data_IF_534563632116
#
_entry.id   IF_534563632116
#
_cell.length_a   1.000
_cell.length_b   1.000
_cell.length_c   1.000
_cell.angle_alpha   90.00
_cell.angle_beta   90.00
_cell.angle_gamma   90.00
#
_symmetry.space_group_name_H-M   'P 1'
#
loop_
_entity.id
_entity.type
_entity.pdbx_description
1 polymer ?
#
# COMPACT_ATOMS: atom_id res chain seq x y z
N UNK A 1 24.14 36.33 -32.20
CA UNK A 1 24.17 35.49 -33.68
C UNK A 1 24.29 33.87 -32.98
N UNK A 2 23.32 33.09 -33.33
CA UNK A 2 21.61 33.12 -33.82
C UNK A 2 21.36 31.45 -33.53
N UNK A 3 19.94 31.96 -32.96
CA UNK A 3 19.12 30.41 -32.67
C UNK A 3 19.23 29.07 -33.70
N UNK A 4 18.82 28.21 -32.84
CA UNK A 4 18.28 26.77 -33.91
C UNK A 4 16.91 26.35 -33.16
N UNK A 5 16.00 26.81 -33.73
CA UNK A 5 15.11 26.53 -32.83
C UNK A 5 14.70 24.45 -33.18
N UNK A 6 13.72 23.66 -31.92
CA UNK A 6 12.66 23.25 -32.49
C UNK A 6 11.79 22.71 -33.77
N UNK A 7 11.80 21.74 -33.94
CA UNK A 7 10.99 21.14 -35.00
C UNK A 7 10.52 19.30 -34.38
N UNK A 8 9.44 19.40 -33.87
CA UNK A 8 8.56 18.94 -33.70
C UNK A 8 7.60 17.71 -34.62
N UNK A 9 8.06 16.87 -34.95
CA UNK A 9 6.85 16.07 -36.42
C UNK A 9 5.62 15.63 -35.81
N UNK A 10 4.29 16.33 -36.56
CA UNK A 10 2.84 16.03 -36.50
C UNK A 10 2.89 14.92 -37.15
N UNK A 11 2.03 13.86 -37.17
CA UNK A 11 0.60 13.12 -37.61
C UNK A 11 0.63 11.47 -37.29
N UNK A 12 -0.40 11.98 -36.26
CA UNK A 12 -1.45 10.65 -36.53
C UNK A 12 -3.04 11.49 -36.34
N UNK A 13 -3.84 11.11 -37.49
CA UNK A 13 -4.48 11.93 -37.73
C UNK A 13 -5.95 11.07 -36.84
N UNK A 14 -6.77 12.51 -36.67
CA UNK A 14 -7.98 12.09 -36.03
C UNK A 14 -9.29 11.48 -36.41
N UNK A 15 -9.04 11.03 -37.48
CA UNK A 15 -10.09 10.03 -37.97
C UNK A 15 -9.83 8.73 -38.05
N UNK A 16 -8.80 7.97 -37.14
CA UNK A 16 -8.99 6.32 -36.72
C UNK A 16 -9.61 5.96 -35.02
N UNK A 17 -9.67 6.76 -34.23
CA UNK A 17 -10.11 7.04 -33.18
C UNK A 17 -11.77 6.91 -32.62
N UNK A 18 -12.33 6.82 -33.53
CA UNK A 18 -13.68 7.15 -33.66
C UNK A 18 -14.46 5.62 -34.13
N UNK A 19 -14.20 4.47 -34.33
CA UNK A 19 -14.49 3.19 -34.25
C UNK A 19 -14.34 2.16 -33.33
N UNK A 20 -14.33 2.13 -32.31
CA UNK A 20 -14.48 1.43 -30.85
C UNK A 20 -15.33 1.80 -29.81
N UNK A 21 -16.17 2.76 -29.61
CA UNK A 21 -17.04 3.12 -28.49
C UNK A 21 -18.66 3.49 -29.20
N UNK A 22 -19.52 2.10 -29.50
CA UNK A 22 -20.97 2.49 -29.58
C UNK A 22 -21.29 1.91 -28.49
N UNK A 23 -21.32 2.22 -27.60
CA UNK A 23 -21.95 1.67 -26.32
C UNK A 23 -23.69 2.15 -26.41
N UNK A 24 -24.30 0.54 -26.97
CA UNK A 24 -26.09 1.13 -27.37
C UNK A 24 -26.90 1.41 -25.75
N UNK A 25 -27.39 2.82 -25.76
CA UNK A 25 -28.35 3.20 -25.00
C UNK A 25 -29.85 2.72 -25.46
N UNK A 26 -30.22 1.32 -24.42
CA UNK A 26 -31.96 1.37 -24.11
C UNK A 26 -32.09 0.15 -23.46
N UNK A 27 -32.47 -0.12 -22.07
CA UNK A 27 -33.48 -0.83 -21.59
C UNK A 27 -33.74 -0.15 -20.57
N UNK A 28 -34.62 0.05 -20.12
CA UNK A 28 -35.39 0.43 -18.70
C UNK A 28 -35.56 -0.63 -17.96
N UNK A 29 -35.45 -0.15 -16.76
CA UNK A 29 -36.44 -0.61 -15.27
C UNK A 29 -35.91 -2.23 -14.82
N UNK A 30 -34.88 -3.01 -14.21
CA UNK A 30 -35.36 -4.29 -13.67
C UNK A 30 -34.92 -3.92 -12.18
N UNK A 31 -35.55 -4.73 -11.38
CA UNK A 31 -35.71 -4.30 -10.13
C UNK A 31 -34.28 -5.51 -9.68
N UNK A 32 -33.49 -4.82 -9.43
CA UNK A 32 -32.32 -5.77 -8.14
C UNK A 32 -32.94 -6.74 -7.28
N UNK A 33 -33.56 -8.11 -7.30
CA UNK A 33 -33.40 -9.01 -6.54
C UNK A 33 -32.09 -10.15 -6.55
N UNK A 34 -31.70 -10.04 -4.97
CA UNK A 34 -30.82 -10.89 -4.76
C UNK A 34 -31.30 -12.23 -5.02
N UNK A 35 -30.83 -13.08 -5.98
CA UNK A 35 -30.57 -14.66 -6.16
C UNK A 35 -29.72 -14.59 -7.72
N UNK A 36 -28.79 -15.33 -6.88
CA UNK A 36 -27.93 -16.60 -8.29
C UNK A 36 -27.18 -15.97 -9.33
N UNK A 37 -25.99 -15.14 -9.50
CA UNK A 37 -25.42 -15.92 -10.63
C UNK A 37 -23.77 -16.21 -10.44
N UNK A 38 -23.41 -16.86 -9.61
CA UNK A 38 -21.83 -17.77 -9.57
C UNK A 38 -21.81 -18.65 -10.04
N UNK A 39 -21.19 -18.72 -11.59
CA UNK A 39 -21.09 -19.87 -12.01
C UNK A 39 -19.46 -19.94 -11.66
N UNK A 40 -19.69 -21.89 -10.85
CA UNK A 40 -18.28 -22.23 -10.13
C UNK A 40 -17.87 -22.42 -11.69
N UNK A 41 -16.56 -22.18 -12.07
CA UNK A 41 -15.64 -23.29 -12.75
C UNK A 41 -14.09 -23.38 -11.58
N UNK A 42 -14.85 -24.73 -11.10
CA UNK A 42 -13.74 -25.67 -10.31
C UNK A 42 -12.03 -25.46 -10.98
N UNK A 43 -11.06 -24.58 -10.85
CA UNK A 43 -9.81 -25.31 -10.36
C UNK A 43 -9.59 -25.65 -9.47
N UNK A 44 -9.49 -26.85 -9.23
CA UNK A 44 -9.18 -26.76 -7.81
C UNK A 44 -7.46 -27.50 -8.04
N UNK A 45 -6.86 -26.51 -7.14
CA UNK A 45 -5.05 -26.57 -6.61
C UNK A 45 -4.67 -26.78 -5.77
N UNK A 46 -3.86 -27.74 -5.12
CA UNK A 46 -3.61 -27.63 -3.85
C UNK A 46 -2.85 -26.74 -3.34
N UNK A 47 -3.32 -26.58 -1.81
CA UNK A 47 -2.79 -25.39 -1.41
C UNK A 47 -2.91 -24.58 -0.41
N UNK A 48 -4.05 -24.52 0.58
CA UNK A 48 -4.03 -23.93 1.47
C UNK A 48 -3.13 -24.40 2.61
N UNK A 49 -1.94 -23.41 3.14
CA UNK A 49 -1.31 -23.56 3.93
C UNK A 49 -0.35 -22.55 3.97
N UNK A 50 -0.62 -20.82 2.92
CA UNK A 50 0.64 -19.89 3.39
C UNK A 50 -0.29 -19.09 4.24
N UNK A 51 -0.94 -18.98 4.83
CA UNK A 51 -1.19 -17.94 5.97
C UNK A 51 -0.87 -18.22 7.44
N UNK A 52 0.56 -18.03 7.88
CA UNK A 52 1.26 -18.44 8.89
C UNK A 52 2.03 -19.53 8.92
N UNK A 53 3.13 -19.39 8.46
CA UNK A 53 4.49 -20.43 9.18
C UNK A 53 5.59 -19.46 9.00
N UNK A 54 6.64 -18.93 9.87
CA UNK A 54 8.08 -18.54 10.36
C UNK A 54 8.86 -18.55 9.28
N UNK A 55 9.91 -17.81 9.34
CA UNK A 55 11.61 -18.10 9.38
C UNK A 55 12.10 -17.68 10.54
N UNK A 56 12.45 -18.73 10.65
CA UNK A 56 13.90 -18.69 12.21
C UNK A 56 15.32 -18.83 11.65
N UNK A 57 16.06 -18.35 11.75
CA UNK A 57 17.25 -18.06 10.75
C UNK A 57 18.24 -17.27 12.01
N UNK A 58 19.65 -17.72 12.34
CA UNK A 58 20.53 -17.24 13.16
C UNK A 58 21.18 -16.04 13.00
N UNK A 59 20.93 -15.37 11.51
CA UNK A 59 21.31 -14.23 11.68
C UNK A 59 20.05 -12.96 12.09
N UNK A 60 18.90 -13.77 12.10
CA UNK A 60 18.10 -12.73 12.38
C UNK A 60 18.12 -12.67 14.09
N UNK A 61 18.97 -13.58 14.71
CA UNK A 61 18.94 -13.10 16.18
C UNK A 61 19.61 -11.76 16.62
N UNK A 62 20.63 -10.88 15.57
CA UNK A 62 21.27 -9.81 16.03
C UNK A 62 20.36 -8.71 15.51
N UNK A 63 19.74 -8.60 14.15
CA UNK A 63 18.97 -8.17 13.78
C UNK A 63 17.51 -7.86 14.80
N UNK A 64 16.93 -8.72 15.02
CA UNK A 64 15.87 -8.62 16.50
C UNK A 64 16.21 -8.60 17.77
N UNK A 65 17.39 -8.52 17.92
CA UNK A 65 17.86 -7.91 19.33
C UNK A 65 18.18 -6.23 19.20
N UNK A 66 18.53 -5.72 17.88
CA UNK A 66 18.18 -4.05 18.36
C UNK A 66 16.68 -4.00 17.66
N UNK A 67 16.15 -4.81 17.09
CA UNK A 67 14.66 -4.51 17.03
C UNK A 67 13.96 -4.32 18.67
N UNK A 68 14.33 -5.60 19.39
CA UNK A 68 14.10 -5.72 20.93
C UNK A 68 14.08 -4.72 21.55
N UNK A 69 15.57 -4.14 21.16
CA UNK A 69 16.34 -3.52 21.99
C UNK A 69 15.43 -2.14 22.57
N UNK A 70 14.66 -1.81 21.69
CA UNK A 70 13.96 -0.33 21.53
C UNK A 70 12.51 -1.10 22.27
N UNK A 71 12.38 -1.44 22.55
CA UNK A 71 10.86 -1.73 22.72
C UNK A 71 10.74 -2.81 24.42
N UNK A 72 11.70 -2.76 25.05
CA UNK A 72 11.60 -3.71 26.27
C UNK A 72 12.27 -2.79 27.40
N UNK A 73 12.31 -2.17 27.51
CA UNK A 73 12.13 -0.97 28.90
C UNK A 73 11.19 -0.09 29.05
N UNK A 74 10.65 -0.21 30.11
CA UNK A 74 9.59 -0.01 30.40
C UNK A 74 8.45 1.27 29.44
N UNK A 75 7.51 1.11 29.59
CA UNK A 75 6.02 1.65 29.26
C UNK A 75 6.40 3.84 29.23
N UNK A 76 7.62 3.25 27.88
CA UNK A 76 7.97 5.24 27.33
C UNK A 76 7.71 4.69 25.70
N UNK A 77 6.59 4.56 25.07
CA UNK A 77 6.45 4.57 23.50
C UNK A 77 7.04 6.08 23.08
N UNK A 78 7.85 6.07 21.95
CA UNK A 78 8.27 7.35 21.05
C UNK A 78 7.49 7.98 20.77
N UNK A 79 7.38 9.00 21.24
CA UNK A 79 6.79 10.69 20.62
C UNK A 79 6.87 10.90 19.05
N UNK A 80 5.97 11.47 18.13
CA UNK A 80 5.94 11.68 17.15
C UNK A 80 7.42 12.32 16.71
N UNK A 81 7.84 13.06 17.46
CA UNK A 81 8.93 14.19 17.35
C UNK A 81 10.37 13.29 17.85
N UNK A 82 10.30 12.29 18.21
CA UNK A 82 11.16 11.35 18.08
C UNK A 82 11.66 10.43 16.80
N UNK A 83 10.54 10.23 16.39
CA UNK A 83 10.10 9.22 15.25
C UNK A 83 10.69 9.95 14.44
N UNK A 84 10.48 11.36 13.88
CA UNK A 84 10.55 12.51 12.95
C UNK A 84 12.40 12.79 12.61
N UNK A 85 12.91 12.95 14.07
CA UNK A 85 14.27 13.50 14.78
C UNK A 85 15.12 12.24 14.02
N UNK A 86 14.46 10.63 13.06
CA UNK A 86 15.65 9.88 13.29
C UNK A 86 15.26 9.48 11.53
N UNK A 87 14.47 10.79 11.09
CA UNK A 87 14.76 10.74 9.54
C UNK A 87 15.88 11.33 8.79
N UNK A 88 17.02 10.37 7.96
CA UNK A 88 17.91 11.12 7.38
C UNK A 88 17.47 10.94 5.74
N UNK A 89 18.47 12.31 5.37
CA UNK A 89 18.77 11.70 3.78
C UNK A 89 19.22 11.00 3.09
N UNK A 90 18.96 10.42 2.05
CA UNK A 90 19.22 9.24 1.19
C UNK A 90 20.76 9.40 1.34
N UNK A 91 21.85 8.05 1.24
CA UNK A 91 23.36 8.21 1.63
C UNK A 91 23.81 8.54 0.11
N UNK A 92 24.50 9.67 0.06
CA UNK A 92 24.90 10.93 -1.10
C UNK A 92 25.79 9.46 -1.65
N UNK A 93 26.57 9.01 -0.83
CA UNK A 93 27.96 8.50 -1.30
C UNK A 93 27.66 7.02 -2.04
N UNK A 94 26.54 6.09 -1.68
CA UNK A 94 25.76 5.14 -2.19
C UNK A 94 25.25 5.13 -3.55
N UNK A 95 24.68 6.65 -3.41
CA UNK A 95 24.26 7.00 -4.87
C UNK A 95 25.03 7.31 -5.32
N UNK A 96 26.32 8.22 -5.54
CA UNK A 96 27.25 8.34 -6.28
C UNK A 96 28.02 6.89 -7.03
N UNK A 97 28.17 6.16 -5.69
CA UNK A 97 28.13 4.70 -6.45
C UNK A 97 27.59 4.27 -7.20
N UNK A 98 26.42 4.23 -7.02
CA UNK A 98 25.19 3.25 -7.91
C UNK A 98 25.33 4.19 -9.05
N UNK A 99 25.37 5.32 -9.21
CA UNK A 99 25.50 6.12 -10.64
C UNK A 99 26.56 5.71 -11.65
N UNK A 100 27.66 5.23 -10.80
CA UNK A 100 29.21 5.20 -11.65
C UNK A 100 28.89 3.61 -11.94
N UNK A 101 28.34 2.85 -11.31
CA UNK A 101 28.13 1.47 -11.34
C UNK A 101 26.75 1.32 -12.81
N UNK A 102 25.91 2.25 -12.66
CA UNK A 102 25.05 2.49 -13.92
C UNK A 102 25.60 2.71 -14.93
N UNK A 103 26.62 3.52 -15.11
CA UNK A 103 27.69 4.04 -15.67
C UNK A 103 28.69 2.73 -17.06
N UNK A 104 28.96 1.75 -15.74
CA UNK A 104 29.48 0.49 -16.41
C UNK A 104 29.03 -0.47 -17.01
N UNK A 105 27.53 -0.92 -16.53
CA UNK A 105 26.75 -1.83 -17.35
C UNK A 105 26.72 -1.78 -18.75
N UNK A 106 26.41 -3.03 -19.42
CA UNK A 106 26.54 -3.06 -21.10
C UNK A 106 25.40 -2.62 -21.61
N UNK A 107 25.10 -1.67 -21.61
CA UNK A 107 23.87 -0.78 -21.77
C UNK A 107 23.95 0.81 -22.42
N UNK A 108 23.60 1.51 -23.37
CA UNK A 108 23.56 2.69 -23.53
C UNK A 108 23.61 3.40 -22.33
N UNK A 109 24.30 4.28 -21.82
CA UNK A 109 23.83 5.31 -20.53
C UNK A 109 22.46 5.72 -20.93
N UNK A 110 21.54 5.50 -19.72
CA UNK A 110 20.53 6.20 -19.64
C UNK A 110 19.29 5.38 -20.10
N UNK A 111 19.30 4.31 -21.28
CA UNK A 111 18.68 3.27 -21.85
C UNK A 111 17.52 2.43 -21.01
N UNK A 112 17.90 2.42 -19.92
CA UNK A 112 16.84 1.76 -19.34
C UNK A 112 16.00 2.85 -18.10
N UNK A 113 15.95 4.24 -18.54
CA UNK A 113 15.37 5.33 -17.84
C UNK A 113 15.40 5.10 -16.38
N UNK A 114 13.83 5.21 -15.75
CA UNK A 114 13.30 5.26 -14.46
C UNK A 114 13.97 4.11 -13.90
N UNK A 115 14.37 2.79 -14.62
CA UNK A 115 15.03 2.05 -13.38
C UNK A 115 16.14 2.33 -13.32
N UNK A 116 16.69 3.22 -13.79
CA UNK A 116 18.29 3.26 -13.31
C UNK A 116 18.17 4.63 -12.11
N UNK A 117 17.50 5.33 -12.25
CA UNK A 117 17.11 6.28 -11.02
C UNK A 117 16.58 5.46 -9.75
N UNK A 118 15.60 4.27 -9.93
CA UNK A 118 14.95 3.58 -8.96
C UNK A 118 16.08 2.92 -8.24
N UNK A 119 17.31 2.13 -8.93
CA UNK A 119 17.85 1.52 -8.50
C UNK A 119 19.30 2.34 -7.65
N UNK A 120 19.54 3.38 -7.95
CA UNK A 120 20.04 5.00 -6.93
C UNK A 120 19.64 5.44 -6.26
N UNK A 121 18.22 5.31 -6.04
CA UNK A 121 17.43 5.77 -4.74
C UNK A 121 17.69 4.79 -4.11
N UNK A 122 17.42 3.52 -4.27
CA UNK A 122 17.43 2.31 -3.35
C UNK A 122 18.67 2.18 -2.94
N UNK A 123 20.00 2.72 -3.41
CA UNK A 123 21.14 2.82 -2.82
C UNK A 123 21.06 3.86 -1.97
N UNK A 124 20.71 4.67 -2.18
CA UNK A 124 20.91 5.85 -0.52
C UNK A 124 20.18 5.72 0.20
N UNK A 125 18.39 4.94 0.21
CA UNK A 125 17.77 4.32 1.27
C UNK A 125 18.31 2.90 1.81
N UNK A 126 19.21 2.21 1.71
CA UNK A 126 19.87 1.25 1.79
C UNK A 126 21.30 1.33 2.64
N UNK A 127 21.82 2.45 2.06
CA UNK A 127 23.65 2.38 2.18
C UNK A 127 24.18 1.59 0.98
N UNK A 128 23.51 0.85 0.23
CA UNK A 128 24.49 -0.13 -0.37
C UNK A 128 23.79 -0.36 -2.03
N UNK A 129 24.49 -0.23 -2.76
CA UNK A 129 24.47 -0.61 -4.22
C UNK A 129 24.08 -1.69 -5.11
N UNK A 130 24.58 -3.16 -4.30
CA UNK A 130 24.10 -3.93 -4.68
C UNK A 130 22.66 -4.86 -3.79
N UNK A 131 21.53 -4.24 -4.06
CA UNK A 131 20.01 -4.09 -2.88
C UNK A 131 19.68 -5.78 -3.39
N UNK A 132 19.00 -6.49 -3.08
CA UNK A 132 18.56 -7.39 -2.82
C UNK A 132 16.69 -7.22 -1.97
N UNK A 133 15.77 -7.60 -2.75
CA UNK A 133 14.67 -7.58 -2.31
C UNK A 133 13.98 -8.44 -2.16
N UNK A 134 14.08 -9.61 -0.93
CA UNK A 134 13.36 -10.38 -1.20
C UNK A 134 12.20 -10.60 0.06
N UNK A 135 11.81 -10.27 0.86
CA UNK A 135 10.62 -9.54 1.34
C UNK A 135 9.80 -8.62 1.43
N UNK A 136 8.36 -8.28 0.86
CA UNK A 136 7.72 -7.17 0.71
C UNK A 136 6.42 -7.86 1.18
N UNK A 137 6.25 -6.49 1.46
CA UNK A 137 4.00 -6.53 2.73
C UNK A 137 3.86 -5.52 2.21
N UNK A 138 2.85 -5.23 2.24
CA UNK A 138 1.94 -4.59 1.94
C UNK A 138 0.78 -4.38 3.02
N UNK A 139 0.78 -2.98 4.18
CA UNK A 139 -0.20 -2.67 5.28
C UNK A 139 -0.80 -1.73 4.54
N UNK A 140 -2.32 -2.86 5.14
CA UNK A 140 -3.56 -1.79 4.49
C UNK A 140 -4.17 -1.59 5.54
N UNK A 141 -4.77 -0.35 5.74
CA UNK A 141 -5.21 0.59 6.79
C UNK A 141 -6.69 0.51 6.40
N UNK A 142 -8.01 0.08 7.57
CA UNK A 142 -9.35 0.42 6.98
C UNK A 142 -9.97 1.02 8.17
N UNK A 143 -10.93 2.19 7.79
CA UNK A 143 -11.06 3.11 8.33
C UNK A 143 -12.80 3.81 7.84
N UNK A 144 -13.74 4.01 8.35
CA UNK A 144 -15.16 4.90 8.05
C UNK A 144 -14.86 6.21 7.79
N UNK A 145 -15.29 6.77 7.39
CA UNK A 145 -15.21 8.38 7.32
C UNK A 145 -17.03 9.11 7.66
N UNK A 146 -17.19 9.41 8.58
CA UNK A 146 -17.76 10.52 8.94
C UNK A 146 -18.85 11.33 7.98
N UNK A 147 -18.12 11.78 6.95
CA UNK A 147 -18.70 12.65 5.58
C UNK A 147 -19.43 12.17 4.68
N UNK A 148 -19.44 10.31 4.81
CA UNK A 148 -20.11 10.11 4.03
C UNK A 148 -21.93 10.25 4.36
N UNK A 149 -22.32 10.75 4.97
CA UNK A 149 -23.59 11.18 5.87
C UNK A 149 -23.91 12.28 4.76
N UNK A 150 -23.11 12.57 4.55
CA UNK A 150 -23.37 14.10 2.94
C UNK A 150 -23.83 13.46 1.50
N UNK A 151 -23.21 12.14 1.57
CA UNK A 151 -24.24 11.35 0.39
C UNK A 151 -22.96 11.60 -0.55
N UNK A 152 -21.47 11.59 -0.47
CA UNK A 152 -20.90 11.89 -1.45
C UNK A 152 -19.99 10.36 -2.10
N UNK A 153 -20.57 9.85 -1.03
CA UNK A 153 -20.30 8.33 -1.99
C UNK A 153 -21.29 7.65 -2.67
N UNK A 154 -20.70 6.65 -3.66
CA UNK A 154 -21.38 6.23 -4.58
C UNK A 154 -21.87 4.45 -3.92
N UNK A 155 -20.99 3.93 -2.75
CA UNK A 155 -20.86 3.08 -2.17
C UNK A 155 -21.50 3.38 -0.70
N UNK A 156 -22.32 2.02 -0.52
CA UNK A 156 -22.66 1.85 1.11
C UNK A 156 -21.53 1.70 1.80
N UNK A 157 -21.46 2.56 3.36
CA UNK A 157 -20.09 2.59 4.53
C UNK A 157 -20.31 0.82 4.83
N UNK A 158 -21.22 -0.28 4.41
CA UNK A 158 -20.79 -1.34 5.35
C UNK A 158 -19.83 -2.18 3.68
N UNK A 159 -19.42 -1.54 2.88
CA UNK A 159 -18.88 -1.67 1.90
C UNK A 159 -17.23 -1.98 2.81
N UNK A 160 -17.06 -1.05 3.61
CA UNK A 160 -15.38 -0.63 4.48
C UNK A 160 -15.06 -2.30 4.89
N UNK A 161 -16.35 -2.81 5.43
CA UNK A 161 -16.18 -3.56 6.63
C UNK A 161 -15.96 -5.13 5.67
N UNK A 162 -17.02 -5.34 4.85
CA UNK A 162 -16.89 -6.37 3.93
C UNK A 162 -15.51 -6.40 2.88
N UNK A 163 -14.75 -5.43 2.27
CA UNK A 163 -13.96 -5.74 1.75
C UNK A 163 -12.50 -6.01 2.70
N UNK A 164 -12.61 -5.24 3.97
CA UNK A 164 -11.89 -5.67 4.79
C UNK A 164 -11.17 -6.72 5.27
N UNK A 165 -12.53 -7.47 5.40
CA UNK A 165 -12.45 -9.05 5.39
C UNK A 165 -12.24 -9.51 4.34
N UNK A 166 -12.74 -9.37 3.29
CA UNK A 166 -12.32 -10.02 1.82
C UNK A 166 -10.61 -9.61 1.55
N UNK A 167 -10.31 -8.80 2.32
CA UNK A 167 -8.67 -8.54 1.77
C UNK A 167 -7.83 -9.68 2.65
N UNK A 168 -8.20 -10.33 3.59
CA UNK A 168 -7.44 -11.13 4.82
C UNK A 168 -7.88 -12.74 4.26
N UNK A 169 -8.66 -12.68 2.82
CA UNK A 169 -9.62 -13.85 2.50
C UNK A 169 -8.78 -13.88 1.27
N UNK A 170 -8.31 -13.14 0.67
CA UNK A 170 -7.43 -12.78 -0.40
C UNK A 170 -8.19 -12.71 -1.79
N UNK A 171 -9.65 -12.41 -1.62
CA UNK A 171 -10.79 -11.79 -2.59
C UNK A 171 -10.47 -10.56 -3.20
N UNK A 172 -9.87 -9.59 -2.81
CA UNK A 172 -9.54 -8.29 -3.41
C UNK A 172 -8.52 -8.59 -4.61
N UNK A 173 -8.96 -7.41 -5.20
CA UNK A 173 -7.74 -7.12 -6.19
C UNK A 173 -6.46 -6.66 -5.93
N UNK A 174 -6.14 -6.07 -4.74
CA UNK A 174 -4.97 -6.24 -3.86
C UNK A 174 -4.22 -7.37 -3.14
N UNK A 175 -5.04 -8.25 -2.58
CA UNK A 175 -4.58 -9.45 -1.87
C UNK A 175 -3.95 -10.54 -3.53
N UNK A 176 -4.78 -10.29 -4.61
CA UNK A 176 -4.62 -10.58 -5.76
C UNK A 176 -3.10 -10.56 -6.13
N UNK A 177 -2.78 -9.21 -6.10
CA UNK A 177 -1.48 -9.04 -6.68
C UNK A 177 -0.70 -8.79 -5.82
N UNK A 178 -0.99 -8.93 -4.38
CA UNK A 178 0.14 -8.93 -3.71
C UNK A 178 0.26 -10.73 -3.42
N UNK A 179 -0.48 -11.69 -3.44
CA UNK A 179 -0.31 -13.08 -3.86
C UNK A 179 0.79 -13.24 -5.70
N UNK A 180 0.15 -12.88 -6.42
CA UNK A 180 0.98 -12.67 -7.53
C UNK A 180 2.77 -12.47 -7.42
N UNK A 181 2.73 -11.09 -7.26
CA UNK A 181 3.94 -10.73 -6.67
C UNK A 181 5.12 -11.37 -5.40
N UNK A 182 4.18 -12.52 -4.68
CA UNK A 182 4.55 -12.84 -3.19
C UNK A 182 4.81 -11.63 -2.15
N UNK A 183 4.29 -10.83 -2.12
CA UNK A 183 4.12 -9.90 -1.30
C UNK A 183 3.03 -10.45 -0.45
N UNK A 184 3.59 -10.18 0.85
CA UNK A 184 2.63 -10.33 2.89
C UNK A 184 1.85 -9.51 2.64
N UNK A 185 0.73 -9.36 2.98
CA UNK A 185 -0.44 -8.62 3.47
C UNK A 185 -0.91 -8.63 4.80
N UNK A 186 -0.31 -7.58 5.25
CA UNK A 186 -1.82 -7.01 6.86
C UNK A 186 -2.44 -6.14 7.17
N UNK A 187 -3.89 -6.49 7.24
CA UNK A 187 -5.31 -5.37 7.47
C UNK A 187 -4.90 -5.13 8.64
N UNK A 188 -4.83 -3.85 8.90
CA UNK A 188 -5.52 -3.10 10.18
C UNK A 188 -6.38 -2.31 10.34
N UNK A 189 -7.48 -2.76 10.82
CA UNK A 189 -8.92 -1.75 11.62
C UNK A 189 -8.27 -0.70 12.17
N UNK A 190 -7.95 0.25 11.84
CA UNK A 190 -7.86 1.84 12.73
C UNK A 190 -9.12 2.44 12.91
N UNK A 191 -10.02 2.20 11.87
CA UNK A 191 -11.97 2.89 12.50
C UNK A 191 -12.92 2.95 11.67
N UNK A 192 -12.75 1.34 11.47
CA UNK A 192 -14.13 0.74 10.65
C UNK A 192 -15.34 0.90 11.52
N UNK A 193 -16.54 1.79 11.01
CA UNK A 193 -17.72 1.91 11.67
C UNK A 193 -18.58 0.46 12.05
N UNK A 194 -17.88 -0.79 12.55
CA UNK A 194 -18.44 -1.52 13.09
C UNK A 194 -17.36 -2.80 13.93
N UNK A 195 -17.52 -3.55 14.32
CA UNK A 195 -16.91 -4.91 15.42
C UNK A 195 -16.38 -5.72 14.43
N UNK A 196 -15.25 -5.98 13.77
CA UNK A 196 -14.37 -6.99 13.42
C UNK A 196 -14.63 -8.20 14.07
N UNK A 197 -14.95 -9.12 13.69
CA UNK A 197 -14.85 -10.59 14.71
C UNK A 197 -13.66 -11.71 13.86
N UNK A 198 -13.38 -11.23 12.21
CA UNK A 198 -12.44 -11.70 11.78
C UNK A 198 -10.63 -11.88 12.70
N UNK A 199 -10.09 -12.75 12.88
CA UNK A 199 -8.85 -13.15 13.71
C UNK A 199 -7.50 -12.03 13.00
N UNK A 200 -8.30 -12.32 11.73
CA UNK A 200 -6.48 -12.03 10.43
C UNK A 200 -6.47 -10.18 10.16
N UNK A 201 -7.73 -9.69 11.02
CA UNK A 201 -7.82 -8.85 10.92
C UNK A 201 -6.70 -7.69 12.31
N UNK A 202 -5.89 -7.13 12.16
CA UNK A 202 -5.37 -6.53 13.39
C UNK A 202 -6.38 -5.16 13.66
N UNK A 203 -6.65 -5.38 14.54
CA UNK A 203 -7.23 -4.59 15.37
C UNK A 203 -6.70 -3.52 16.49
N UNK A 204 -6.88 -2.10 16.03
CA UNK A 204 -6.29 -1.12 16.12
C UNK A 204 -6.80 0.24 16.50
N UNK A 205 -8.32 -0.25 16.60
CA UNK A 205 -9.50 0.83 16.42
C UNK A 205 -8.72 1.71 17.17
N UNK A 206 -9.03 3.27 16.33
CA UNK A 206 -9.21 4.39 17.34
C UNK A 206 -10.53 4.87 17.63
N UNK A 207 -11.69 4.69 16.58
CA UNK A 207 -12.74 4.87 16.67
C UNK A 207 -13.72 4.55 15.84
N UNK A 208 -15.25 4.30 15.94
CA UNK A 208 -16.38 3.72 15.22
C UNK A 208 -16.32 5.01 13.90
N UNK A 209 -15.62 4.62 12.86
CA UNK A 209 -15.20 6.12 12.38
C UNK A 209 -15.23 7.74 11.92
N UNK A 210 -14.62 8.23 12.03
CA UNK A 210 -14.01 9.71 11.93
C UNK A 210 -15.60 10.33 11.98
N UNK A 211 -15.27 11.18 12.48
CA UNK A 211 -16.63 12.74 12.34
C UNK A 211 -16.58 12.99 11.50
N UNK A 212 -17.62 13.32 10.85
CA UNK A 212 -18.10 14.43 9.85
C UNK A 212 -17.07 15.62 9.37
N UNK A 213 -16.54 15.66 8.33
CA UNK A 213 -15.51 17.18 8.02
C UNK A 213 -16.20 18.18 7.31
N UNK A 214 -17.54 17.99 7.23
CA UNK A 214 -18.07 18.96 6.47
C UNK A 214 -18.95 19.83 7.68
N UNK A 215 -18.98 19.03 9.18
CA UNK A 215 -19.66 19.56 10.21
C UNK A 215 -18.21 20.27 11.17
N UNK A 216 -17.12 19.96 10.95
CA UNK A 216 -16.33 20.30 11.80
C UNK A 216 -14.85 18.92 12.06
N UNK A 217 -14.48 19.51 13.05
CA UNK A 217 -12.75 18.15 12.72
C UNK A 217 -13.13 16.67 12.57
N UNK A 218 -12.79 15.71 11.82
CA UNK A 218 -12.57 14.63 11.97
C UNK A 218 -12.29 13.58 12.97
N UNK A 219 -11.55 14.42 13.69
CA UNK A 219 -10.83 13.87 14.79
C UNK A 219 -10.27 15.18 15.34
N UNK A 220 -9.95 14.29 17.11
CA UNK A 220 -9.23 15.46 17.83
C UNK A 220 -7.63 15.35 17.61
N UNK A 221 -7.01 16.11 17.90
CA UNK A 221 -5.20 16.02 17.53
C UNK A 221 -4.46 14.76 18.18
N UNK A 222 -4.94 14.36 19.60
CA UNK A 222 -4.62 12.78 20.41
C UNK A 222 -4.79 11.96 19.32
N UNK A 223 -6.19 11.73 18.94
CA UNK A 223 -6.88 10.68 17.87
C UNK A 223 -5.67 10.48 16.80
N UNK A 224 -5.46 11.56 16.22
CA UNK A 224 -4.37 11.92 15.24
C UNK A 224 -3.47 11.11 15.07
N UNK A 225 -2.61 11.47 16.43
CA UNK A 225 -1.23 11.18 16.98
C UNK A 225 -1.31 10.05 17.32
N UNK A 226 -2.24 9.17 17.37
CA UNK A 226 -2.01 7.91 17.46
C UNK A 226 -2.34 6.45 16.41
N UNK A 227 -3.08 7.28 15.70
CA UNK A 227 -3.45 6.43 14.26
C UNK A 227 -2.14 6.51 13.80
N UNK A 228 -1.41 8.21 13.64
CA UNK A 228 -0.11 7.82 12.96
C UNK A 228 1.30 6.76 13.78
N UNK A 229 0.89 7.17 15.29
CA UNK A 229 1.75 5.91 15.93
C UNK A 229 1.62 4.60 15.60
N UNK A 230 0.74 3.79 15.59
CA UNK A 230 0.17 2.99 15.20
C UNK A 230 0.69 2.28 13.78
N UNK A 231 0.57 3.26 12.59
CA UNK A 231 1.13 3.10 11.25
C UNK A 231 2.72 2.54 11.48
N UNK A 232 3.66 3.71 12.58
CA UNK A 232 5.06 3.94 12.97
C UNK A 232 4.97 2.80 13.27
N UNK A 233 4.31 2.07 14.47
CA UNK A 233 4.93 0.88 15.13
C UNK A 233 4.28 -0.28 13.88
N UNK A 234 3.55 -0.56 13.56
CA UNK A 234 3.34 -1.48 12.62
C UNK A 234 4.56 -1.25 11.58
N UNK A 235 4.61 -0.75 10.76
CA UNK A 235 6.11 -0.55 10.08
C UNK A 235 6.98 -1.07 10.47
N UNK A 236 7.61 -0.48 11.68
CA UNK A 236 8.61 -1.03 12.43
C UNK A 236 8.71 -2.22 13.01
N UNK A 237 7.93 -2.66 12.91
CA UNK A 237 7.55 -4.58 13.58
C UNK A 237 7.56 -5.27 12.29
N UNK A 238 7.13 -4.95 10.92
CA UNK A 238 6.65 -6.12 9.97
C UNK A 238 8.02 -6.30 10.12
N UNK A 239 8.67 -7.36 9.40
CA UNK A 239 9.99 -7.44 8.80
C UNK A 239 9.85 -7.89 6.69
N UNK A 240 9.70 -6.55 6.67
CA UNK A 240 10.08 -6.39 5.28
C UNK A 240 11.32 -5.82 4.85
N UNK A 241 11.50 -5.68 3.35
CA UNK A 241 12.94 -4.83 3.12
C UNK A 241 12.04 -3.68 2.40
N UNK A 242 10.69 -4.26 1.58
CA UNK A 242 10.29 -2.58 1.44
C UNK A 242 8.57 -3.30 1.64
N UNK A 243 7.82 -2.20 1.64
CA UNK A 243 6.87 -1.83 2.28
C UNK A 243 5.83 -1.29 1.41
N UNK A 244 4.84 -1.54 1.16
CA UNK A 244 3.70 -0.93 0.79
C UNK A 244 2.51 -0.67 1.38
N UNK A 245 1.94 0.92 1.45
CA UNK A 245 0.64 1.31 1.82
C UNK A 245 -0.70 0.93 1.22
N UNK A 246 -1.96 0.77 1.73
CA UNK A 246 -2.80 0.53 1.11
C UNK A 246 -4.30 1.24 2.15
N UNK A 247 -5.18 1.45 1.92
CA UNK A 247 -6.31 1.73 2.83
C UNK A 247 -7.55 0.57 2.29
N UNK A 248 -8.38 1.02 2.82
CA UNK A 248 -9.70 0.76 2.77
C UNK A 248 -10.99 1.38 3.63
N UNK A 249 -11.40 2.01 2.55
CA UNK A 249 -12.31 3.57 3.41
C UNK A 249 -13.60 3.75 2.13
N UNK A 250 -14.92 3.68 2.93
CA UNK A 250 -16.01 4.68 1.93
C UNK A 250 -16.05 6.23 2.13
N UNK A 251 -16.19 6.74 1.26
CA UNK A 251 -15.65 8.67 1.53
C UNK A 251 -14.90 9.01 1.63
#
# INVERSE_FOLDING_TARGET
>A
MAEALCAVSPAFSSAQQRRLVRCPRAARRGKYTNEGIFAESACALPGGDLYARTAGGHGARRALAFRKRIYHQGDKRMTLREWTAKITPPDAAAMEEARRRQAQLAKPPGSLGRLEDLSVQLAGITGRVHNKIEKKHLLVFAADNGVVDEGVSSAPRSVTLSQTINLTRGKTGAATLCKHFGCAITVCDVGVAADIREKAVLCRKIAYGTKNIARGSAMTREECERAVLTGIELAAETDADVLGVGEMGIG
#
